data_IF_663644796321
#
_entry.id   IF_663644796321
#
_cell.length_a   1.000
_cell.length_b   1.000
_cell.length_c   1.000
_cell.angle_alpha   90.00
_cell.angle_beta   90.00
_cell.angle_gamma   90.00
#
_symmetry.space_group_name_H-M   'P 1'
#
loop_
_entity.id
_entity.type
_entity.pdbx_description
1 polymer ?
#
# COMPACT_ATOMS: atom_id res chain seq x y z
N UNK A 1 -91.94 -17.95 -22.07
CA UNK A 1 -91.77 -19.72 -21.11
C UNK A 1 -91.17 -20.29 -21.61
N UNK A 2 -89.94 -20.60 -21.53
CA UNK A 2 -89.28 -21.08 -20.06
C UNK A 2 -87.88 -21.32 -20.16
N UNK A 3 -87.01 -20.02 -20.19
CA UNK A 3 -86.15 -20.68 -18.57
C UNK A 3 -85.16 -21.76 -18.74
N UNK A 4 -83.52 -21.60 -19.18
CA UNK A 4 -82.31 -22.37 -18.75
C UNK A 4 -81.26 -21.67 -19.14
N UNK A 5 -80.76 -20.72 -18.74
CA UNK A 5 -79.82 -20.85 -17.80
C UNK A 5 -78.06 -21.58 -18.33
N UNK A 6 -77.23 -20.08 -19.20
CA UNK A 6 -75.94 -20.63 -19.02
C UNK A 6 -75.26 -19.41 -17.93
N UNK A 7 -75.04 -20.07 -16.56
CA UNK A 7 -74.00 -19.62 -15.67
C UNK A 7 -72.64 -18.91 -16.54
N UNK A 8 -72.84 -17.72 -16.38
CA UNK A 8 -71.57 -16.81 -16.72
C UNK A 8 -70.40 -16.68 -15.37
N UNK A 9 -69.81 -16.87 -15.28
CA UNK A 9 -68.54 -17.02 -14.07
C UNK A 9 -68.33 -15.65 -13.82
N UNK A 10 -68.90 -14.82 -12.75
CA UNK A 10 -68.52 -14.18 -12.08
C UNK A 10 -67.21 -14.08 -10.93
N UNK A 11 -66.16 -13.48 -11.01
CA UNK A 11 -65.25 -13.82 -9.84
C UNK A 11 -65.53 -13.29 -8.40
N UNK A 12 -65.51 -14.41 -7.42
CA UNK A 12 -65.50 -14.36 -6.02
C UNK A 12 -64.96 -12.84 -5.63
N UNK A 13 -65.89 -12.09 -5.31
CA UNK A 13 -65.18 -10.71 -4.35
C UNK A 13 -64.17 -11.54 -2.78
N UNK A 14 -63.28 -11.36 -2.53
CA UNK A 14 -62.19 -11.81 -1.50
C UNK A 14 -62.33 -10.50 -0.94
N UNK A 15 -63.26 -10.67 0.92
CA UNK A 15 -62.83 -9.78 1.40
C UNK A 15 -61.63 -9.04 1.84
N UNK A 16 -61.26 -8.20 1.17
CA UNK A 16 -59.88 -7.43 2.01
C UNK A 16 -59.45 -7.46 3.79
N UNK A 17 -58.43 -7.89 4.03
CA UNK A 17 -58.38 -8.02 5.51
C UNK A 17 -57.99 -6.73 5.37
N UNK A 18 -58.47 -5.42 6.47
CA UNK A 18 -58.55 -4.87 6.69
C UNK A 18 -57.78 -4.91 8.34
N UNK A 19 -56.11 -5.13 8.32
CA UNK A 19 -54.70 -5.31 8.79
C UNK A 19 -53.58 -5.17 8.45
N UNK A 20 -53.51 -4.18 7.48
CA UNK A 20 -52.07 -3.68 7.43
C UNK A 20 -52.27 -2.44 8.50
N UNK A 21 -51.10 -2.47 9.36
CA UNK A 21 -50.60 -1.31 9.96
C UNK A 21 -50.08 -0.24 9.04
N UNK A 22 -50.41 0.69 8.94
CA UNK A 22 -50.14 1.71 8.28
C UNK A 22 -48.40 1.94 8.47
N UNK A 23 -47.44 1.71 7.86
CA UNK A 23 -45.98 2.72 8.00
C UNK A 23 -46.31 3.67 8.70
N UNK A 24 -45.72 3.58 10.00
CA UNK A 24 -45.39 4.30 11.14
C UNK A 24 -44.89 5.81 10.29
N UNK A 25 -44.88 6.88 10.48
CA UNK A 25 -44.05 7.85 10.33
C UNK A 25 -43.63 7.89 11.41
N UNK A 26 -42.13 8.00 11.12
CA UNK A 26 -41.33 8.16 13.08
C UNK A 26 -41.98 9.23 13.57
N UNK A 27 -42.14 9.27 14.89
CA UNK A 27 -42.83 9.83 15.74
C UNK A 27 -41.71 11.63 15.39
N UNK A 28 -42.63 12.59 15.41
CA UNK A 28 -41.94 14.05 15.00
C UNK A 28 -41.05 13.43 16.22
N UNK A 29 -40.83 13.28 17.24
CA UNK A 29 -39.43 13.40 18.13
C UNK A 29 -38.41 12.76 17.63
N UNK A 30 -38.11 11.70 16.94
CA UNK A 30 -37.19 11.12 16.34
C UNK A 30 -36.53 11.90 15.32
N UNK A 31 -37.03 12.58 14.63
CA UNK A 31 -37.13 13.45 13.34
C UNK A 31 -36.02 14.85 14.15
N UNK A 32 -35.83 14.84 15.44
CA UNK A 32 -35.21 16.57 16.21
C UNK A 32 -34.02 15.79 16.97
N UNK A 33 -33.76 14.26 16.78
CA UNK A 33 -31.89 13.75 17.40
C UNK A 33 -30.92 14.34 16.63
N UNK A 34 -30.13 14.86 17.68
CA UNK A 34 -29.05 15.38 16.69
C UNK A 34 -27.95 14.75 16.92
N UNK A 35 -26.96 14.27 16.28
CA UNK A 35 -25.48 13.25 16.64
C UNK A 35 -24.78 13.94 18.05
N UNK A 36 -24.71 15.15 17.91
CA UNK A 36 -24.22 16.10 19.02
C UNK A 36 -22.77 15.93 18.37
N UNK A 37 -22.06 16.54 19.61
CA UNK A 37 -20.25 16.24 19.31
C UNK A 37 -19.82 14.77 19.75
N UNK A 38 -20.11 14.11 20.21
CA UNK A 38 -20.02 12.65 20.42
C UNK A 38 -20.17 12.17 19.23
N UNK A 39 -21.31 12.14 18.43
CA UNK A 39 -21.60 11.24 17.24
C UNK A 39 -20.47 11.92 15.82
N UNK A 40 -20.21 13.23 16.41
CA UNK A 40 -19.35 13.88 14.80
C UNK A 40 -17.63 13.26 15.26
N UNK A 41 -17.33 13.54 16.76
CA UNK A 41 -16.17 12.95 16.97
C UNK A 41 -16.20 11.37 16.69
N UNK A 42 -16.84 10.71 17.23
CA UNK A 42 -17.13 9.33 17.39
C UNK A 42 -16.71 9.02 15.31
N UNK A 43 -17.65 9.56 14.91
CA UNK A 43 -17.51 8.98 13.39
C UNK A 43 -16.34 9.54 12.47
N UNK A 44 -15.95 11.06 12.66
CA UNK A 44 -14.46 11.15 12.61
C UNK A 44 -13.14 9.87 12.82
N UNK A 45 -13.41 10.23 13.93
CA UNK A 45 -12.20 9.11 14.76
C UNK A 45 -12.15 7.01 14.44
N UNK A 46 -13.74 7.16 14.20
CA UNK A 46 -13.87 5.90 13.23
C UNK A 46 -13.35 5.55 12.00
N UNK A 47 -13.84 6.46 11.19
CA UNK A 47 -13.35 6.61 9.47
C UNK A 47 -11.93 6.92 9.66
N UNK A 48 -10.56 7.68 10.31
CA UNK A 48 -9.62 7.90 10.51
C UNK A 48 -8.77 6.67 10.92
N UNK A 49 -9.46 6.08 11.85
CA UNK A 49 -9.17 4.69 12.46
C UNK A 49 -8.99 3.81 11.24
N UNK A 50 -10.38 3.62 10.87
CA UNK A 50 -10.51 2.22 9.53
C UNK A 50 -9.47 2.52 8.36
N UNK A 51 -9.76 4.04 7.76
CA UNK A 51 -8.25 4.13 6.90
C UNK A 51 -7.06 3.86 7.16
N UNK A 52 -6.79 4.28 8.08
CA UNK A 52 -5.38 4.22 8.74
C UNK A 52 -5.00 3.07 9.10
N UNK A 53 -5.68 1.82 9.11
CA UNK A 53 -5.75 0.90 9.48
C UNK A 53 -5.54 -0.30 7.95
N UNK A 54 -7.00 0.58 7.05
CA UNK A 54 -6.44 -0.76 5.79
C UNK A 54 -5.75 0.22 5.47
N UNK A 55 -4.41 1.12 5.33
CA UNK A 55 -3.31 1.26 4.77
C UNK A 55 -2.18 1.10 5.54
N UNK A 56 -2.33 0.56 6.92
CA UNK A 56 -1.55 -0.09 7.19
C UNK A 56 -1.07 -1.95 7.47
N UNK A 57 -2.26 -2.49 6.77
CA UNK A 57 -2.82 -3.94 6.43
C UNK A 57 -1.75 -3.54 4.96
N UNK A 58 -2.44 -2.71 4.11
CA UNK A 58 -1.54 -2.72 2.48
C UNK A 58 -0.04 -2.67 2.92
N UNK A 59 0.28 -2.27 3.82
CA UNK A 59 1.74 -1.86 3.99
C UNK A 59 2.43 -3.53 4.50
N UNK A 60 1.69 -3.91 5.42
CA UNK A 60 1.96 -5.20 6.09
C UNK A 60 2.36 -6.21 5.03
N UNK A 61 1.15 -6.05 4.11
CA UNK A 61 1.07 -6.91 3.01
C UNK A 61 2.12 -7.19 1.74
N UNK A 62 2.83 -5.92 1.82
CA UNK A 62 3.73 -5.83 0.60
C UNK A 62 4.94 -6.92 1.25
N UNK A 63 5.30 -6.88 2.71
CA UNK A 63 6.44 -6.95 3.38
C UNK A 63 6.18 -8.80 3.39
N UNK A 64 4.43 -8.78 4.15
CA UNK A 64 4.69 -10.71 4.33
C UNK A 64 4.23 -11.06 2.65
N UNK A 65 3.62 -10.33 1.75
CA UNK A 65 3.54 -11.08 0.54
C UNK A 65 3.55 -10.48 -0.74
N UNK A 66 3.36 -10.65 -1.54
CA UNK A 66 3.65 -9.87 -2.77
C UNK A 66 2.93 -8.74 -3.33
N UNK A 67 3.48 -7.66 -3.83
CA UNK A 67 2.58 -6.54 -4.06
C UNK A 67 0.63 -6.38 -4.47
N UNK A 68 0.65 -7.69 -5.48
CA UNK A 68 -0.71 -7.53 -5.94
C UNK A 68 -1.35 -8.27 -4.78
N UNK A 69 -1.40 -9.36 -3.77
CA UNK A 69 -2.45 -9.16 -3.24
C UNK A 69 -2.50 -8.28 -2.12
N UNK A 70 -2.06 -7.16 -2.09
CA UNK A 70 -1.98 -5.63 -0.84
C UNK A 70 -3.98 -5.47 -1.99
N UNK A 71 -4.19 -5.46 -2.91
CA UNK A 71 -5.73 -5.61 -3.48
C UNK A 71 -6.67 -6.63 -2.47
N UNK A 72 -6.32 -7.43 -1.62
CA UNK A 72 -6.93 -8.53 -0.60
C UNK A 72 -7.44 -7.46 0.29
N UNK A 73 -6.86 -6.36 0.85
CA UNK A 73 -7.04 -5.61 1.75
C UNK A 73 -8.33 -4.72 1.22
N UNK A 74 -8.50 -3.95 -0.14
CA UNK A 74 -9.53 -2.93 -0.17
C UNK A 74 -10.65 -3.94 -0.73
N UNK A 75 -10.29 -4.91 -1.41
CA UNK A 75 -11.60 -5.67 -1.71
C UNK A 75 -12.50 -6.49 -0.23
N UNK A 76 -11.87 -7.05 0.96
CA UNK A 76 -12.26 -7.46 2.21
C UNK A 76 -12.75 -6.63 3.09
N UNK A 77 -12.33 -5.36 3.37
CA UNK A 77 -13.00 -3.77 3.18
C UNK A 77 -14.37 -3.86 2.80
N UNK A 78 -14.27 -3.51 1.69
CA UNK A 78 -15.96 -3.18 0.81
C UNK A 78 -16.31 -4.69 0.81
N UNK A 79 -15.74 -5.87 1.00
CA UNK A 79 -17.29 -6.79 1.32
C UNK A 79 -17.22 -6.76 3.10
N UNK A 80 -16.65 -6.51 4.09
CA UNK A 80 -17.28 -6.48 5.42
C UNK A 80 -18.21 -5.33 5.83
N UNK A 81 -17.64 -3.92 5.08
CA UNK A 81 -19.07 -3.12 4.50
C UNK A 81 -19.87 -3.39 4.43
N UNK A 82 -20.16 -4.17 3.32
CA UNK A 82 -21.49 -4.39 2.46
C UNK A 82 -22.15 -5.20 3.36
N UNK A 83 -21.20 -6.38 4.14
CA UNK A 83 -21.89 -7.68 4.75
C UNK A 83 -22.51 -6.86 5.85
N UNK A 84 -22.17 -6.07 6.70
CA UNK A 84 -22.96 -4.91 7.54
C UNK A 84 -23.98 -4.22 7.72
N UNK A 85 -24.25 -3.70 6.18
CA UNK A 85 -24.89 -3.14 5.42
C UNK A 85 -26.47 -4.18 5.36
N UNK A 86 -26.15 -5.47 4.69
CA UNK A 86 -27.06 -6.69 4.53
C UNK A 86 -27.28 -7.13 5.78
N UNK A 87 -26.34 -7.35 6.63
CA UNK A 87 -27.10 -7.52 8.10
C UNK A 87 -28.02 -6.58 9.18
N UNK A 88 -27.48 -5.40 8.80
CA UNK A 88 -28.51 -4.25 9.38
C UNK A 88 -30.01 -3.92 8.86
N UNK A 89 -29.60 -4.48 8.01
CA UNK A 89 -30.92 -4.21 6.80
C UNK A 89 -32.03 -5.73 7.19
N UNK A 90 -31.70 -6.45 7.43
CA UNK A 90 -32.32 -7.95 7.95
C UNK A 90 -32.57 -7.76 9.44
N UNK A 91 -32.28 -6.40 10.40
CA UNK A 91 -32.71 -6.47 11.94
C UNK A 91 -33.53 -5.34 12.03
N UNK A 92 -34.32 -5.56 12.91
CA UNK A 92 -35.17 -4.60 13.45
C UNK A 92 -34.56 -3.45 13.83
N UNK A 93 -34.82 -1.90 13.63
CA UNK A 93 -34.24 -0.89 14.45
C UNK A 93 -34.95 -1.14 15.67
N UNK A 94 -33.37 -0.34 16.32
CA UNK A 94 -33.41 -0.53 18.04
C UNK A 94 -33.16 1.37 18.42
N UNK A 95 -33.87 1.62 19.52
CA UNK A 95 -33.93 3.04 20.21
C UNK A 95 -32.25 3.64 20.20
N UNK A 96 -33.28 4.99 20.21
CA UNK A 96 -31.57 5.93 19.83
C UNK A 96 -30.83 5.67 21.22
N UNK A 97 -31.60 5.89 22.50
CA UNK A 97 -30.49 5.92 23.58
C UNK A 97 -29.71 4.87 23.92
N UNK A 98 -30.27 3.29 23.30
CA UNK A 98 -29.17 1.97 23.13
C UNK A 98 -28.01 2.04 22.60
N UNK A 99 -28.73 2.48 21.18
CA UNK A 99 -27.53 2.95 20.00
C UNK A 99 -25.95 3.62 20.38
N UNK A 100 -25.82 4.47 21.52
CA UNK A 100 -24.30 5.49 21.62
C UNK A 100 -23.96 4.08 22.73
N UNK A 101 -24.89 3.55 23.67
CA UNK A 101 -23.80 2.51 24.33
C UNK A 101 -23.22 1.62 23.21
N UNK A 102 -24.08 0.66 22.53
CA UNK A 102 -23.38 -0.31 21.58
C UNK A 102 -22.99 0.29 20.51
N UNK A 103 -22.92 1.69 19.94
CA UNK A 103 -21.58 1.98 19.61
C UNK A 103 -20.10 2.07 20.12
N UNK A 104 -20.58 2.57 21.24
CA UNK A 104 -19.19 1.92 22.32
C UNK A 104 -18.77 0.51 22.23
N UNK A 105 -19.62 -0.03 22.63
CA UNK A 105 -18.92 -1.65 22.46
C UNK A 105 -18.38 -1.94 21.35
N UNK A 106 -19.25 -1.52 20.32
CA UNK A 106 -18.84 -1.56 18.49
C UNK A 106 -17.49 -1.24 18.56
N UNK A 107 -17.05 -0.17 19.07
CA UNK A 107 -15.61 0.57 18.98
C UNK A 107 -14.49 -0.33 20.05
N UNK A 108 -15.15 -1.14 20.90
CA UNK A 108 -14.10 -1.60 21.87
C UNK A 108 -13.89 -2.87 20.56
N UNK A 109 -14.73 -3.66 20.50
CA UNK A 109 -14.59 -5.07 19.45
C UNK A 109 -13.60 -4.37 18.50
N UNK A 110 -13.96 -3.39 17.74
CA UNK A 110 -13.04 -2.94 16.47
C UNK A 110 -11.58 -2.79 16.83
N UNK A 111 -11.02 -2.32 18.06
CA UNK A 111 -10.06 -1.97 19.04
C UNK A 111 -9.32 -3.91 19.04
N UNK A 112 -10.26 -4.09 19.42
CA UNK A 112 -9.74 -5.78 19.61
C UNK A 112 -9.84 -6.91 18.45
N UNK A 113 -10.22 -6.38 17.36
CA UNK A 113 -10.39 -7.37 16.48
C UNK A 113 -9.64 -6.70 15.29
N UNK A 114 -9.28 -5.25 15.28
CA UNK A 114 -7.87 -4.99 13.96
C UNK A 114 -6.51 -5.54 14.78
N UNK A 115 -6.60 -5.56 16.53
CA UNK A 115 -4.87 -6.32 16.82
C UNK A 115 -5.28 -7.91 16.50
N UNK A 116 -6.20 -8.57 16.98
CA UNK A 116 -6.17 -9.91 16.28
C UNK A 116 -6.00 -10.08 14.91
N UNK A 117 -7.07 -9.09 14.08
CA UNK A 117 -6.49 -9.47 12.39
C UNK A 117 -4.89 -9.28 12.57
N UNK A 118 -4.74 -8.34 12.83
CA UNK A 118 -3.17 -8.30 12.70
C UNK A 118 -1.92 -9.49 13.47
N UNK A 119 -2.46 -10.10 14.48
CA UNK A 119 -1.84 -10.88 14.91
C UNK A 119 -2.10 -12.13 14.50
N UNK A 120 -3.03 -12.58 13.89
CA UNK A 120 -3.67 -14.04 12.87
C UNK A 120 -2.86 -13.66 11.57
N UNK A 121 -3.00 -12.17 10.55
CA UNK A 121 -1.99 -11.70 9.35
C UNK A 121 -0.28 -12.34 9.84
N UNK A 122 0.09 -11.64 10.83
CA UNK A 122 1.41 -11.69 11.53
C UNK A 122 1.74 -13.34 11.63
N UNK A 123 0.73 -14.37 12.61
CA UNK A 123 1.36 -15.69 12.98
C UNK A 123 0.70 -17.01 12.26
N UNK A 124 -0.15 -16.44 11.55
CA UNK A 124 -0.55 -18.02 10.38
C UNK A 124 0.32 -17.78 9.51
N UNK A 125 1.20 -18.67 8.56
CA UNK A 125 2.09 -18.94 7.68
C UNK A 125 1.15 -19.06 6.55
N UNK A 126 1.23 -18.40 6.16
CA UNK A 126 0.46 -18.44 4.05
C UNK A 126 1.31 -18.26 3.20
N UNK A 127 1.74 -19.35 2.31
CA UNK A 127 2.02 -19.13 1.49
C UNK A 127 1.66 -19.53 0.04
N UNK A 128 1.75 -18.21 -1.05
CA UNK A 128 1.00 -18.00 -1.95
C UNK A 128 1.01 -19.07 -3.40
N UNK A 129 2.38 -19.57 -3.23
CA UNK A 129 2.92 -20.03 -4.12
C UNK A 129 2.87 -21.67 -4.03
N UNK A 130 2.42 -22.20 -3.06
CA UNK A 130 2.75 -23.21 -2.12
C UNK A 130 1.00 -24.42 -2.04
N UNK A 131 0.22 -24.05 -3.14
CA UNK A 131 -1.04 -24.73 -2.45
C UNK A 131 -1.33 -25.82 -2.85
N UNK A 132 -0.56 -26.30 -4.08
CA UNK A 132 -0.24 -27.67 -4.94
C UNK A 132 0.41 -28.86 -3.52
N UNK A 133 1.65 -28.37 -3.41
CA UNK A 133 2.28 -29.20 -2.06
C UNK A 133 1.88 -29.30 -0.91
N UNK A 134 1.41 -28.24 -0.53
CA UNK A 134 1.01 -28.00 0.88
C UNK A 134 -0.60 -27.42 1.10
N UNK A 135 -1.93 -28.00 0.78
CA UNK A 135 -2.91 -27.79 0.80
C UNK A 135 -3.27 -26.99 2.14
N UNK A 136 -2.66 -27.44 3.29
CA UNK A 136 -3.43 -26.41 4.09
C UNK A 136 -3.24 -24.84 3.81
N UNK A 137 -2.66 -24.67 2.77
CA UNK A 137 -2.29 -23.11 2.44
C UNK A 137 -4.33 -22.47 2.21
N UNK A 138 -4.77 -23.21 1.52
CA UNK A 138 -6.31 -23.07 1.32
C UNK A 138 -6.93 -23.07 2.97
N UNK A 139 -6.88 -23.68 3.60
CA UNK A 139 -6.90 -23.45 5.12
C UNK A 139 -6.43 -21.84 5.92
N UNK A 140 -5.22 -22.02 5.55
CA UNK A 140 -4.58 -20.50 6.19
C UNK A 140 -5.72 -19.15 5.30
N UNK A 141 -5.80 -19.29 3.77
CA UNK A 141 -5.96 -18.14 2.83
C UNK A 141 -7.92 -17.69 3.66
N UNK A 142 -8.01 -19.14 4.33
CA UNK A 142 -9.57 -18.69 4.60
C UNK A 142 -10.02 -18.21 5.51
N UNK A 143 -8.76 -18.23 6.51
CA UNK A 143 -8.26 -18.07 8.11
C UNK A 143 -8.20 -15.98 7.88
N UNK A 144 -7.00 -16.38 7.32
CA UNK A 144 -6.68 -14.78 7.04
C UNK A 144 -7.84 -13.55 6.38
N UNK A 145 -8.66 -14.08 5.08
CA UNK A 145 -10.13 -13.65 4.29
C UNK A 145 -11.18 -13.35 5.58
N UNK A 146 -11.19 -14.34 6.68
CA UNK A 146 -12.04 -14.43 7.81
C UNK A 146 -11.36 -13.00 9.13
N UNK A 147 -10.06 -13.26 9.01
CA UNK A 147 -9.72 -12.06 9.71
C UNK A 147 -9.45 -10.48 9.36
N UNK A 148 -9.46 -10.54 8.08
CA UNK A 148 -9.39 -9.30 7.30
C UNK A 148 -10.91 -8.28 7.39
N UNK A 149 -11.92 -9.93 6.97
CA UNK A 149 -13.54 -9.39 6.84
C UNK A 149 -13.93 -8.22 8.17
N UNK A 150 -13.64 -9.49 9.08
CA UNK A 150 -14.49 -9.11 10.88
C UNK A 150 -14.37 -7.52 11.24
N UNK A 151 -12.74 -6.92 11.31
CA UNK A 151 -12.58 -5.46 11.84
C UNK A 151 -13.80 -4.50 10.69
N UNK A 152 -13.44 -4.71 9.40
CA UNK A 152 -14.06 -3.94 8.31
C UNK A 152 -16.08 -4.13 8.70
N UNK A 153 -16.26 -5.32 8.71
CA UNK A 153 -17.63 -5.81 9.11
C UNK A 153 -18.05 -5.02 10.34
N UNK A 154 -17.60 -4.80 11.63
CA UNK A 154 -17.66 -4.09 13.02
C UNK A 154 -17.87 -2.74 12.29
N UNK A 155 -16.78 -2.05 11.74
CA UNK A 155 -16.57 -0.70 11.96
C UNK A 155 -17.89 -0.12 10.72
N UNK A 156 -18.30 -1.18 9.71
CA UNK A 156 -19.23 -0.64 8.57
C UNK A 156 -20.96 -0.65 10.01
N UNK A 157 -21.06 -1.83 10.92
CA UNK A 157 -21.89 -1.79 11.26
C UNK A 157 -22.19 -0.15 12.34
N UNK A 158 -20.75 0.23 13.04
CA UNK A 158 -20.80 1.63 13.44
C UNK A 158 -21.24 2.41 12.85
N UNK A 159 -20.69 2.49 11.10
CA UNK A 159 -21.23 3.55 10.61
C UNK A 159 -22.51 3.41 10.14
N UNK A 160 -23.07 2.39 9.44
CA UNK A 160 -24.07 2.29 8.70
C UNK A 160 -25.26 2.13 9.82
N UNK A 161 -25.38 1.92 11.25
CA UNK A 161 -25.96 2.60 12.11
C UNK A 161 -26.09 3.89 12.73
N UNK A 162 -25.33 4.51 12.65
CA UNK A 162 -25.42 6.15 12.73
C UNK A 162 -25.61 6.68 11.96
N UNK A 163 -25.60 6.33 10.73
CA UNK A 163 -26.26 7.50 9.37
C UNK A 163 -27.13 6.86 9.28
N UNK A 164 -28.04 5.62 9.18
CA UNK A 164 -29.42 5.23 9.71
C UNK A 164 -29.91 5.99 11.04
N UNK A 165 -29.55 6.34 12.24
CA UNK A 165 -30.03 6.59 12.91
C UNK A 165 -30.55 8.28 12.82
N UNK A 166 -29.50 9.09 11.88
CA UNK A 166 -29.80 10.31 11.87
C UNK A 166 -29.91 11.12 10.47
N UNK A 167 -30.80 10.70 10.02
CA UNK A 167 -30.83 11.10 7.83
C UNK A 167 -31.55 12.53 7.87
N UNK A 168 -31.47 13.05 9.04
CA UNK A 168 -31.67 14.84 8.53
C UNK A 168 -30.21 15.61 8.82
N UNK A 169 -29.30 14.47 9.41
CA UNK A 169 -27.98 14.97 9.59
C UNK A 169 -27.00 14.10 8.61
N UNK A 170 -27.33 13.64 7.61
CA UNK A 170 -26.66 12.41 7.12
C UNK A 170 -25.67 13.02 6.13
N UNK A 171 -25.91 13.95 5.56
CA UNK A 171 -24.59 14.75 4.55
C UNK A 171 -23.63 15.26 5.54
N UNK A 172 -23.77 16.14 6.82
CA UNK A 172 -22.94 16.31 7.59
C UNK A 172 -22.72 15.07 8.44
N UNK A 173 -22.89 14.03 8.25
CA UNK A 173 -21.81 13.12 9.45
C UNK A 173 -20.96 12.15 7.94
N UNK A 174 -21.69 12.00 7.00
CA UNK A 174 -21.02 11.49 5.58
C UNK A 174 -19.51 12.85 5.71
N UNK A 175 -19.62 14.25 5.36
CA UNK A 175 -18.90 14.90 5.44
C UNK A 175 -17.79 14.84 6.70
N UNK A 176 -18.41 14.37 7.78
CA UNK A 176 -17.51 14.43 8.72
C UNK A 176 -16.11 12.76 8.84
N UNK A 177 -16.94 11.72 8.31
CA UNK A 177 -16.50 10.73 8.15
C UNK A 177 -15.80 10.77 6.91
N UNK A 178 -15.87 11.80 5.82
CA UNK A 178 -14.78 11.94 4.89
C UNK A 178 -13.41 12.41 5.22
N UNK A 179 -13.70 13.82 6.02
CA UNK A 179 -12.74 14.50 6.52
C UNK A 179 -12.00 13.40 7.30
N UNK A 180 -12.55 12.54 8.38
CA UNK A 180 -11.50 11.16 9.02
C UNK A 180 -10.88 10.49 8.30
N UNK A 181 -11.82 10.52 7.20
CA UNK A 181 -10.99 9.00 6.43
C UNK A 181 -9.42 9.42 5.65
N UNK A 182 -9.92 11.02 5.17
CA UNK A 182 -8.98 11.99 4.43
C UNK A 182 -7.66 11.94 5.78
N UNK A 183 -7.94 12.29 7.19
CA UNK A 183 -6.84 12.45 7.88
C UNK A 183 -6.07 11.45 8.65
N UNK A 184 -6.85 10.20 8.18
CA UNK A 184 -6.63 8.92 8.85
C UNK A 184 -5.59 8.81 7.52
N UNK A 185 -5.51 8.41 6.56
CA UNK A 185 -4.81 8.57 5.40
C UNK A 185 -3.58 9.37 5.08
N UNK A 186 -3.84 11.03 5.76
CA UNK A 186 -2.24 11.78 5.44
C UNK A 186 -1.33 11.51 7.27
N UNK A 187 -1.85 10.80 7.88
CA UNK A 187 -1.60 10.57 9.49
C UNK A 187 -0.58 9.42 8.84
N UNK A 188 -0.53 8.52 8.27
CA UNK A 188 0.23 7.24 7.82
C UNK A 188 1.42 7.75 7.31
N UNK A 189 2.06 9.32 6.78
CA UNK A 189 3.06 10.04 5.45
C UNK A 189 3.96 10.34 7.02
N UNK A 190 3.90 11.02 8.49
CA UNK A 190 4.83 11.24 9.17
C UNK A 190 4.95 10.28 9.70
N UNK A 191 3.85 9.21 10.60
CA UNK A 191 3.90 8.35 11.56
C UNK A 191 4.82 6.83 11.30
N UNK A 192 4.67 6.20 9.67
CA UNK A 192 5.02 5.30 9.65
C UNK A 192 6.33 4.88 9.82
N UNK A 193 6.98 6.09 9.41
CA UNK A 193 9.15 6.47 9.75
C UNK A 193 9.29 5.89 11.38
N UNK A 194 8.45 6.68 11.81
CA UNK A 194 8.69 6.40 13.06
C UNK A 194 8.21 5.40 14.07
N UNK A 195 6.88 4.94 13.75
CA UNK A 195 6.03 3.73 14.75
C UNK A 195 6.55 2.15 13.76
N UNK A 196 6.62 2.27 12.44
CA UNK A 196 6.42 1.49 11.47
C UNK A 196 5.24 0.81 11.15
N UNK A 197 4.70 -0.30 10.62
CA UNK A 197 3.43 -0.44 10.01
C UNK A 197 2.84 -0.87 10.99
N UNK A 198 3.90 -1.94 12.28
CA UNK A 198 2.63 -2.33 13.80
C UNK A 198 2.70 -1.15 14.80
N UNK A 199 3.30 -0.20 14.63
CA UNK A 199 2.72 0.76 15.29
C UNK A 199 1.78 2.03 14.80
N UNK A 200 1.56 1.83 13.61
CA UNK A 200 0.15 2.51 12.76
C UNK A 200 -0.88 1.14 13.12
N UNK A 201 -0.62 0.15 12.85
CA UNK A 201 -1.85 -0.86 13.89
C UNK A 201 -2.65 -0.74 15.22
N UNK A 202 -1.64 -0.15 15.84
CA UNK A 202 -1.45 -0.07 17.90
C UNK A 202 -2.37 1.19 17.55
N UNK A 203 -2.00 2.14 16.66
CA UNK A 203 -2.59 3.99 16.58
C UNK A 203 -4.10 3.60 15.85
N UNK A 204 -4.18 3.06 15.09
CA UNK A 204 -5.21 2.68 14.28
C UNK A 204 -6.43 1.83 15.62
N UNK A 205 -5.96 1.07 16.24
CA UNK A 205 -6.51 0.43 17.58
C UNK A 205 -7.17 1.40 18.12
N UNK A 206 -6.33 2.01 18.76
CA UNK A 206 -6.53 3.63 20.01
C UNK A 206 -7.59 4.42 19.17
N UNK A 207 -7.71 4.75 18.09
CA UNK A 207 -7.95 5.96 17.59
C UNK A 207 -9.72 4.97 17.34
N UNK A 208 -9.90 3.94 17.70
CA UNK A 208 -11.12 3.21 17.18
C UNK A 208 -11.64 2.80 18.95
N UNK A 209 -10.93 3.16 20.03
CA UNK A 209 -11.04 3.30 21.50
C UNK A 209 -11.43 4.73 21.80
N UNK A 210 -11.01 5.61 21.50
CA UNK A 210 -11.06 6.97 21.04
C UNK A 210 -12.25 7.03 20.67
N UNK A 211 -12.60 6.67 19.96
CA UNK A 211 -14.05 6.56 18.98
C UNK A 211 -15.15 6.10 20.02
N UNK A 212 -14.84 5.16 20.55
CA UNK A 212 -16.01 4.13 21.72
C UNK A 212 -15.99 5.32 22.59
N UNK A 213 -15.14 5.92 23.07
CA UNK A 213 -15.11 7.06 24.33
C UNK A 213 -16.25 8.25 23.78
N UNK A 214 -16.10 8.43 22.67
CA UNK A 214 -16.74 9.69 22.44
C UNK A 214 -18.38 9.30 21.79
N UNK A 215 -18.60 8.10 21.84
CA UNK A 215 -19.74 7.46 21.52
C UNK A 215 -20.61 6.59 23.04
N UNK A 216 -19.55 6.78 23.80
CA UNK A 216 -20.16 6.53 25.01
C UNK A 216 -20.43 7.51 26.46
N UNK A 217 -21.70 7.25 26.47
CA UNK A 217 -22.32 8.75 27.56
C UNK A 217 -21.74 8.74 28.70
N UNK A 218 -21.89 9.14 29.18
CA UNK A 218 -20.86 9.36 30.38
C UNK A 218 -21.70 8.61 31.74
N UNK A 219 -23.00 8.46 31.66
CA UNK A 219 -23.26 7.37 32.74
C UNK A 219 -23.16 6.28 32.87
N UNK A 220 -22.47 5.50 31.80
CA UNK A 220 -22.18 4.23 31.43
C UNK A 220 -19.98 3.76 31.80
N UNK A 221 -19.99 4.12 33.10
CA UNK A 221 -18.52 4.32 33.95
C UNK A 221 -18.24 3.27 33.58
N UNK A 222 -18.41 1.95 33.00
CA UNK A 222 -17.95 0.36 33.23
C UNK A 222 -17.38 0.76 31.59
N UNK A 223 -18.40 0.52 30.77
CA UNK A 223 -17.30 0.86 29.44
C UNK A 223 -16.74 2.03 29.23
N UNK A 224 -16.96 2.76 29.58
CA UNK A 224 -15.60 4.58 29.72
C UNK A 224 -14.42 3.90 30.29
N UNK A 225 -14.73 2.70 31.35
CA UNK A 225 -13.48 2.56 31.89
C UNK A 225 -12.70 1.62 31.43
N UNK A 226 -13.26 0.70 30.55
CA UNK A 226 -12.49 -0.44 29.87
C UNK A 226 -11.60 0.38 28.52
N UNK A 227 -12.37 1.22 27.97
CA UNK A 227 -12.05 2.17 26.85
C UNK A 227 -10.84 2.93 27.57
N UNK A 228 -10.61 3.39 28.19
CA UNK A 228 -9.92 4.08 29.08
C UNK A 228 -8.25 3.01 29.47
N UNK A 229 -8.67 2.15 29.65
CA UNK A 229 -8.01 0.57 30.33
C UNK A 229 -6.99 0.70 28.75
N UNK A 230 -8.56 0.24 27.59
CA UNK A 230 -7.53 -0.05 26.30
C UNK A 230 -7.16 0.87 26.15
N UNK A 231 -7.05 2.35 25.70
CA UNK A 231 -6.27 3.68 25.19
C UNK A 231 -4.83 3.70 26.18
N UNK A 232 -4.97 3.32 27.39
CA UNK A 232 -3.66 3.61 28.71
C UNK A 232 -2.86 2.21 27.88
N UNK A 233 -3.29 1.17 27.96
CA UNK A 233 -2.55 -0.33 27.20
C UNK A 233 -2.23 0.08 25.69
N UNK A 234 -2.90 0.35 25.07
CA UNK A 234 -2.33 0.57 23.83
C UNK A 234 -1.04 1.97 23.82
N UNK A 235 -1.40 3.08 24.32
CA UNK A 235 -0.62 4.04 24.49
C UNK A 235 0.91 3.53 25.43
N UNK A 236 1.14 2.46 26.16
CA UNK A 236 2.23 2.28 26.52
C UNK A 236 2.73 0.63 25.27
N UNK A 237 1.69 0.26 24.37
CA UNK A 237 2.47 -0.93 23.62
C UNK A 237 3.01 -0.08 22.21
N UNK A 238 2.41 1.02 21.76
CA UNK A 238 2.62 2.39 20.91
C UNK A 238 3.97 1.89 20.86
N UNK A 239 4.89 2.73 21.25
CA UNK A 239 6.47 2.74 21.54
C UNK A 239 7.20 1.62 21.27
N UNK A 240 6.94 0.36 21.65
CA UNK A 240 7.15 -1.13 21.72
C UNK A 240 6.75 -2.04 20.48
N UNK A 241 5.53 -0.88 19.84
CA UNK A 241 4.79 -2.46 18.85
C UNK A 241 5.80 -3.27 17.89
N UNK A 242 7.31 -2.59 17.18
CA UNK A 242 7.79 -2.75 16.43
C UNK A 242 8.85 -3.86 16.99
N UNK A 243 8.58 -4.20 18.42
CA UNK A 243 9.66 -5.15 18.86
C UNK A 243 8.77 -6.41 19.57
N UNK A 244 7.77 -5.77 20.05
CA UNK A 244 6.53 -6.83 20.60
C UNK A 244 5.62 -7.38 19.82
N UNK A 245 5.06 -6.76 18.66
CA UNK A 245 4.40 -7.40 17.35
C UNK A 245 5.75 -7.28 16.61
N UNK A 246 6.59 -7.65 16.32
CA UNK A 246 7.69 -7.99 15.20
C UNK A 246 7.17 -8.45 13.96
N UNK A 247 6.80 -8.00 13.01
CA UNK A 247 6.52 -8.54 11.64
C UNK A 247 7.48 -9.64 10.87
N UNK A 248 7.24 -10.52 10.76
CA UNK A 248 7.90 -11.40 10.22
C UNK A 248 7.54 -12.53 8.90
N UNK A 249 8.23 -12.15 7.80
CA UNK A 249 7.73 -12.11 6.05
C UNK A 249 7.35 -14.60 6.57
N UNK A 250 6.57 -14.66 6.03
CA UNK A 250 6.19 -15.92 6.22
C UNK A 250 6.93 -16.99 4.95
N UNK A 251 6.57 -16.17 3.64
CA UNK A 251 7.88 -16.49 2.58
C UNK A 251 9.02 -15.82 2.44
N UNK A 252 10.33 -16.95 2.31
CA UNK A 252 11.59 -16.77 1.91
C UNK A 252 11.66 -16.11 0.78
N UNK A 253 11.50 -14.61 0.73
CA UNK A 253 12.19 -14.27 -0.28
C UNK A 253 13.19 -13.40 -0.37
N UNK A 254 14.15 -13.79 -1.71
CA UNK A 254 15.30 -13.79 -2.19
C UNK A 254 16.40 -13.95 -0.69
N UNK A 255 16.21 -14.83 0.13
CA UNK A 255 16.63 -15.32 1.10
C UNK A 255 16.83 -14.68 2.68
N UNK A 256 15.89 -14.10 2.54
CA UNK A 256 15.51 -12.52 3.33
C UNK A 256 15.58 -13.25 4.81
N UNK A 257 14.76 -14.31 4.99
CA UNK A 257 14.64 -15.20 5.87
C UNK A 257 15.53 -15.82 6.71
N UNK A 258 16.45 -16.63 5.51
CA UNK A 258 17.43 -17.02 5.92
C UNK A 258 18.53 -16.22 6.41
N UNK A 259 18.66 -15.17 5.83
CA UNK A 259 19.86 -14.04 6.31
C UNK A 259 19.12 -13.43 7.79
N UNK A 260 17.93 -13.57 7.73
CA UNK A 260 16.93 -12.77 9.02
C UNK A 260 17.68 -13.54 10.52
N UNK A 261 17.51 -14.74 10.02
CA UNK A 261 17.53 -16.24 10.99
C UNK A 261 18.78 -16.24 11.53
N UNK A 262 20.00 -15.94 10.80
CA UNK A 262 21.28 -15.87 11.45
C UNK A 262 21.74 -14.61 11.86
N UNK A 263 21.07 -13.68 12.11
CA UNK A 263 21.06 -12.35 12.95
C UNK A 263 21.70 -11.34 12.18
N UNK A 264 21.50 -11.47 10.51
CA UNK A 264 22.62 -10.20 10.04
C UNK A 264 21.68 -9.22 9.72
N UNK A 265 20.31 -9.01 9.81
CA UNK A 265 19.50 -7.67 10.19
C UNK A 265 19.76 -6.67 11.08
N UNK A 266 20.60 -5.50 10.76
CA UNK A 266 20.73 -4.65 11.86
C UNK A 266 20.55 -3.45 11.52
N UNK A 267 19.53 -3.21 11.11
CA UNK A 267 18.47 -1.86 10.60
C UNK A 267 17.24 -2.29 10.02
N UNK A 268 16.31 -1.52 10.00
CA UNK A 268 15.37 -1.68 9.44
C UNK A 268 14.39 -0.02 9.24
N UNK A 269 14.05 0.22 8.76
CA UNK A 269 13.67 1.71 8.01
C UNK A 269 12.32 1.54 7.52
N UNK A 270 11.36 2.37 7.74
CA UNK A 270 10.22 2.21 7.32
C UNK A 270 10.43 3.85 6.85
N UNK A 271 9.48 3.65 5.53
CA UNK A 271 9.27 4.93 4.58
C UNK A 271 7.73 4.62 4.42
N UNK A 272 6.84 5.81 3.88
CA UNK A 272 5.54 5.71 2.99
C UNK A 272 5.73 4.58 1.94
N UNK A 273 6.17 4.55 1.16
CA UNK A 273 7.09 3.88 0.04
C UNK A 273 7.17 2.47 0.31
N UNK A 274 8.54 2.16 1.46
CA UNK A 274 8.45 0.86 1.74
C UNK A 274 9.25 0.52 2.85
N UNK A 275 9.29 -0.74 3.01
CA UNK A 275 10.12 -1.30 4.53
C UNK A 275 11.73 -1.35 3.92
N UNK A 276 12.65 -1.17 4.42
CA UNK A 276 14.08 -1.18 3.93
C UNK A 276 14.58 -1.72 5.15
N UNK A 277 15.63 -2.89 4.87
CA UNK A 277 15.98 -3.73 5.89
C UNK A 277 17.03 -3.85 5.49
N UNK A 278 18.24 -3.74 6.25
CA UNK A 278 19.63 -3.67 5.74
C UNK A 278 20.76 -4.85 6.57
N UNK A 279 21.74 -5.97 5.78
CA UNK A 279 22.18 -7.04 6.38
C UNK A 279 23.90 -7.00 5.83
N UNK A 280 24.66 -7.73 6.06
CA UNK A 280 25.91 -7.51 6.18
C UNK A 280 25.53 -9.42 4.70
N UNK A 281 26.29 -9.36 3.85
CA UNK A 281 25.93 -10.43 2.85
C UNK A 281 27.30 -10.87 3.05
N UNK A 282 28.79 -10.05 2.89
CA UNK A 282 30.04 -10.03 2.72
C UNK A 282 30.15 -9.01 3.72
N UNK A 283 31.92 -9.27 3.92
CA UNK A 283 32.40 -8.27 4.08
C UNK A 283 32.40 -7.04 3.33
N UNK A 284 32.37 -7.34 1.97
CA UNK A 284 32.27 -6.02 1.13
C UNK A 284 31.35 -5.90 0.66
N UNK A 285 30.02 -6.87 1.09
CA UNK A 285 28.75 -5.97 0.66
C UNK A 285 27.95 -5.84 1.63
N UNK A 286 26.75 -5.00 1.88
CA UNK A 286 25.24 -4.46 2.47
C UNK A 286 24.78 -4.80 1.39
N UNK A 287 23.81 -5.88 1.78
CA UNK A 287 22.60 -6.32 1.29
C UNK A 287 21.24 -5.11 1.74
N UNK A 288 20.58 -4.41 0.58
CA UNK A 288 19.50 -3.47 0.83
C UNK A 288 18.35 -4.40 0.34
N UNK A 289 17.35 -4.93 1.31
CA UNK A 289 15.95 -6.03 1.05
C UNK A 289 15.13 -4.87 1.29
N UNK A 290 13.75 -4.93 -0.02
CA UNK A 290 13.25 -3.93 0.35
C UNK A 290 11.94 -4.57 0.21
N UNK A 291 10.68 -4.55 0.82
CA UNK A 291 9.40 -4.83 1.43
C UNK A 291 9.67 -6.40 1.86
N UNK A 292 10.75 -6.92 2.71
CA UNK A 292 10.65 -8.40 3.33
C UNK A 292 11.04 -9.23 2.12
N UNK A 293 12.59 -8.42 0.94
CA UNK A 293 12.79 -9.49 0.17
C UNK A 293 12.29 -9.36 -1.54
N UNK A 294 11.05 -8.33 -1.08
CA UNK A 294 9.84 -8.54 -2.60
C UNK A 294 11.14 -7.49 -3.63
N UNK A 295 11.54 -6.75 -3.11
CA UNK A 295 13.01 -6.52 -4.23
C UNK A 295 14.54 -6.33 -3.52
N UNK A 296 15.87 -6.16 -4.10
CA UNK A 296 16.60 -6.27 -3.39
C UNK A 296 17.72 -5.09 -4.17
N UNK A 297 18.68 -4.46 -3.35
CA UNK A 297 20.07 -4.13 -4.01
C UNK A 297 21.00 -3.79 -3.48
N UNK A 298 22.32 -3.50 -3.45
CA UNK A 298 23.32 -3.96 -2.45
C UNK A 298 24.49 -2.22 -2.54
N UNK A 299 25.08 -2.44 -1.34
CA UNK A 299 25.80 -1.30 -1.27
C UNK A 299 27.04 -1.96 -1.21
N UNK A 300 28.16 -1.60 -2.72
CA UNK A 300 29.10 -2.12 -2.73
C UNK A 300 30.15 -1.44 -2.33
N UNK A 301 30.89 -2.18 -1.37
CA UNK A 301 32.14 -1.56 -0.46
C UNK A 301 33.48 -0.93 -1.60
N UNK A 302 33.60 0.08 -1.87
CA UNK A 302 34.58 0.82 -2.33
C UNK A 302 35.41 2.00 -1.91
N UNK A 303 36.18 2.29 -2.84
CA UNK A 303 37.15 3.06 -1.79
C UNK A 303 37.41 4.74 -2.51
N UNK A 304 36.81 5.29 -3.54
CA UNK A 304 36.54 6.02 -4.08
C UNK A 304 37.44 6.69 -5.28
N UNK A 305 38.29 5.90 -5.45
CA UNK A 305 39.38 5.53 -6.61
C UNK A 305 38.85 5.19 -8.42
N UNK A 306 38.18 6.02 -8.91
CA UNK A 306 37.64 5.76 -10.33
C UNK A 306 38.78 4.53 -11.11
N UNK A 307 40.00 5.12 -10.49
CA UNK A 307 41.48 4.29 -11.34
C UNK A 307 41.88 3.62 -11.32
N UNK A 308 41.43 2.76 -9.74
CA UNK A 308 41.45 1.60 -9.40
C UNK A 308 40.52 0.38 -9.15
N UNK A 309 39.32 1.03 -10.42
CA UNK A 309 38.21 0.72 -10.63
C UNK A 309 38.06 0.10 -11.76
N UNK A 310 38.41 -1.17 -12.18
CA UNK A 310 38.05 -1.61 -13.21
C UNK A 310 36.91 -1.75 -13.71
N UNK A 311 36.55 -1.11 -15.07
CA UNK A 311 35.37 -1.27 -15.87
C UNK A 311 34.22 -2.78 -14.99
N UNK A 312 33.90 -2.53 -14.12
CA UNK A 312 32.79 -3.36 -13.64
C UNK A 312 32.53 -3.95 -14.94
N UNK A 313 32.32 -5.55 -15.48
CA UNK A 313 32.39 -6.37 -16.71
C UNK A 313 31.56 -7.87 -16.35
N UNK A 314 29.97 -7.48 -15.59
CA UNK A 314 29.77 -8.52 -14.47
C UNK A 314 27.85 -8.71 -14.99
N UNK A 315 27.25 -8.23 -16.00
CA UNK A 315 26.08 -8.47 -16.62
C UNK A 315 25.63 -7.62 -18.05
N UNK A 316 25.02 -7.82 -18.42
CA UNK A 316 23.66 -7.19 -19.45
C UNK A 316 23.16 -5.87 -19.29
N UNK A 317 23.61 -5.15 -17.42
CA UNK A 317 23.24 -3.88 -17.65
C UNK A 317 25.01 -2.81 -18.26
N UNK A 318 26.02 -3.50 -18.30
CA UNK A 318 27.16 -2.67 -19.06
C UNK A 318 27.20 -2.59 -20.03
N UNK A 319 25.73 -3.39 -21.21
CA UNK A 319 25.88 -3.70 -22.39
C UNK A 319 25.45 -1.90 -23.20
N UNK A 320 24.82 -1.42 -22.40
CA UNK A 320 24.42 0.18 -22.79
C UNK A 320 25.71 0.99 -22.32
N UNK A 321 26.49 0.75 -22.02
CA UNK A 321 27.38 1.89 -21.78
C UNK A 321 29.15 0.97 -22.74
N UNK A 322 29.11 -0.09 -22.84
CA UNK A 322 30.07 -0.92 -23.80
C UNK A 322 29.72 -0.07 -24.93
N UNK A 323 28.68 0.00 -25.84
CA UNK A 323 27.72 1.09 -26.93
C UNK A 323 28.32 2.58 -26.58
N UNK A 324 28.54 2.83 -26.08
CA UNK A 324 28.98 4.32 -25.88
C UNK A 324 30.53 4.08 -24.93
N UNK A 325 31.36 3.18 -25.04
CA UNK A 325 32.57 3.08 -24.65
C UNK A 325 33.75 4.66 -25.62
N UNK A 326 34.33 4.88 -24.88
CA UNK A 326 34.92 6.40 -25.00
C UNK A 326 34.06 7.43 -25.86
N UNK A 327 32.56 7.61 -25.35
CA UNK A 327 32.14 8.81 -25.57
C UNK A 327 31.54 9.79 -24.38
N UNK A 328 32.05 9.50 -23.34
CA UNK A 328 31.87 10.36 -21.78
C UNK A 328 30.42 10.47 -21.53
N UNK A 329 29.18 9.24 -21.62
CA UNK A 329 27.97 9.74 -21.42
C UNK A 329 27.74 10.90 -20.41
N UNK A 330 26.61 11.29 -20.59
CA UNK A 330 25.47 11.77 -19.77
C UNK A 330 24.29 10.69 -19.69
N UNK A 331 24.14 10.70 -17.93
CA UNK A 331 23.75 9.37 -17.75
C UNK A 331 22.60 9.53 -16.49
N UNK A 332 21.05 9.04 -16.92
CA UNK A 332 20.27 8.82 -16.24
C UNK A 332 19.94 7.33 -15.50
N UNK A 333 20.12 7.45 -14.03
CA UNK A 333 19.47 5.80 -13.58
C UNK A 333 18.42 5.98 -12.49
N UNK A 334 17.50 5.59 -13.07
CA UNK A 334 16.11 5.10 -12.43
C UNK A 334 16.05 3.72 -11.47
N UNK A 335 16.16 4.37 -9.93
CA UNK A 335 16.23 3.78 -8.58
C UNK A 335 17.34 2.74 -8.74
N UNK A 336 18.34 3.72 -8.55
CA UNK A 336 19.59 3.47 -8.23
C UNK A 336 19.99 2.67 -6.93
N UNK A 337 19.48 2.61 -5.57
CA UNK A 337 19.39 2.30 -4.37
C UNK A 337 20.88 2.51 -3.58
N UNK A 338 20.93 1.16 -3.48
CA UNK A 338 22.80 1.19 -2.94
C UNK A 338 24.00 1.85 -4.37
N UNK A 339 23.57 1.94 -5.48
CA UNK A 339 24.56 2.46 -6.57
C UNK A 339 24.91 2.05 -6.96
N UNK A 340 25.19 0.06 -7.25
CA UNK A 340 26.01 -0.18 -7.71
C UNK A 340 26.01 0.30 -9.28
N UNK A 341 24.70 0.70 -10.10
CA UNK A 341 24.18 0.94 -10.93
C UNK A 341 25.36 2.37 -11.41
N UNK A 342 25.13 3.35 -10.43
CA UNK A 342 25.84 4.67 -10.41
C UNK A 342 27.57 4.18 -10.61
N UNK A 343 28.08 3.66 -9.23
CA UNK A 343 29.68 3.32 -9.62
C UNK A 343 29.58 2.44 -11.35
N UNK A 344 28.90 1.84 -11.79
CA UNK A 344 29.24 0.99 -13.19
C UNK A 344 28.75 2.08 -14.07
N UNK A 345 27.91 3.24 -14.37
CA UNK A 345 28.49 4.53 -14.94
C UNK A 345 29.92 5.02 -15.23
N UNK A 346 30.21 5.21 -13.70
CA UNK A 346 31.54 6.12 -13.61
C UNK A 346 32.52 5.04 -14.12
N UNK A 347 32.74 4.19 -13.42
CA UNK A 347 33.44 2.87 -13.96
C UNK A 347 33.80 2.72 -15.44
N UNK A 348 32.56 3.60 -16.26
CA UNK A 348 32.96 3.33 -18.15
C UNK A 348 32.96 4.82 -18.45
N UNK A 349 33.55 5.82 -17.32
CA UNK A 349 33.57 7.29 -17.94
C UNK A 349 32.82 8.31 -18.17
N UNK A 350 31.36 7.62 -17.85
CA UNK A 350 30.19 8.44 -17.13
C UNK A 350 30.72 9.77 -16.93
N UNK A 351 30.29 10.98 -17.94
CA UNK A 351 30.41 12.12 -17.43
C UNK A 351 29.80 13.15 -15.73
N UNK A 352 29.16 12.97 -15.76
CA UNK A 352 27.59 12.80 -15.38
C UNK A 352 26.39 12.22 -15.03
N UNK A 353 26.19 12.01 -13.71
CA UNK A 353 24.90 10.90 -13.55
C UNK A 353 23.94 11.15 -12.58
N UNK A 354 23.33 11.51 -13.56
CA UNK A 354 22.11 11.96 -12.37
C UNK A 354 20.94 10.76 -11.73
N UNK A 355 21.09 10.28 -10.57
CA UNK A 355 20.93 9.29 -10.10
C UNK A 355 19.47 9.66 -9.55
N UNK A 356 18.38 8.91 -9.89
CA UNK A 356 16.95 9.10 -9.30
C UNK A 356 16.06 8.19 -8.14
N UNK A 357 16.69 8.26 -7.27
CA UNK A 357 15.77 7.16 -6.08
C UNK A 357 14.34 8.20 -5.57
N UNK A 358 13.37 6.80 -5.51
CA UNK A 358 11.99 7.63 -5.24
C UNK A 358 11.71 7.28 -3.65
N UNK A 359 12.67 6.46 -2.84
CA UNK A 359 12.45 6.04 -1.42
C UNK A 359 13.33 6.56 -0.90
N UNK A 360 12.63 7.98 0.55
CA UNK A 360 13.34 8.81 0.87
C UNK A 360 14.25 7.90 2.02
N UNK A 361 13.70 7.11 2.51
CA UNK A 361 15.17 6.14 3.73
C UNK A 361 16.02 5.76 3.15
N UNK A 362 16.04 5.66 1.77
CA UNK A 362 17.01 4.81 0.70
C UNK A 362 18.03 5.73 0.28
N UNK A 363 17.54 6.96 0.04
CA UNK A 363 18.18 8.57 0.00
C UNK A 363 18.80 8.66 1.47
N UNK A 364 18.32 8.55 2.54
CA UNK A 364 18.62 9.41 3.72
C UNK A 364 20.02 7.99 4.27
N UNK A 365 19.53 7.02 3.81
CA UNK A 365 20.54 5.64 3.92
C UNK A 365 21.96 6.15 3.50
N UNK A 366 21.88 6.16 1.98
CA UNK A 366 23.23 6.60 1.54
C UNK A 366 23.77 7.64 1.88
N UNK A 367 23.58 8.51 2.32
CA UNK A 367 23.92 9.96 2.63
C UNK A 367 24.60 9.71 4.41
N UNK A 368 23.91 8.85 4.66
CA UNK A 368 24.56 8.29 5.99
C UNK A 368 26.16 8.44 6.42
N UNK A 369 26.78 9.25 6.82
CA UNK A 369 28.34 8.44 6.86
C UNK A 369 29.09 7.56 6.89
N UNK A 370 28.19 6.61 7.96
CA UNK A 370 28.86 5.34 7.70
C UNK A 370 28.77 4.60 6.39
N UNK A 371 27.81 4.55 5.46
CA UNK A 371 27.50 3.88 4.52
C UNK A 371 27.86 4.93 3.18
N UNK A 372 27.97 6.15 3.23
CA UNK A 372 28.37 6.96 2.49
C UNK A 372 30.06 6.40 2.51
N UNK A 373 30.70 6.58 3.69
CA UNK A 373 32.32 5.91 3.86
C UNK A 373 32.40 4.39 3.51
N UNK A 374 31.68 3.94 3.72
CA UNK A 374 31.51 2.23 3.13
C UNK A 374 31.39 2.22 1.69
N UNK A 375 30.80 2.69 0.67
CA UNK A 375 30.62 3.48 -0.44
C UNK A 375 31.38 4.20 -1.44
N UNK A 376 32.61 4.63 -0.89
CA UNK A 376 33.60 5.59 -1.09
C UNK A 376 33.27 6.76 -1.43
N UNK A 377 31.84 7.20 -0.62
CA UNK A 377 31.15 8.41 -0.83
C UNK A 377 30.77 8.44 -2.27
N UNK A 378 30.44 7.40 -2.96
CA UNK A 378 29.63 7.26 -4.24
C UNK A 378 28.67 8.59 -4.87
N UNK A 379 27.43 8.70 -3.78
CA UNK A 379 26.80 9.88 -3.81
C UNK A 379 26.98 11.29 -3.85
N UNK A 380 28.18 11.64 -3.39
CA UNK A 380 28.82 12.78 -2.85
C UNK A 380 30.14 13.02 -3.97
N UNK A 381 30.39 11.77 -5.27
CA UNK A 381 31.07 12.04 -6.55
C UNK A 381 31.16 13.12 -7.39
N UNK A 382 31.44 14.08 -7.54
CA UNK A 382 31.47 15.32 -8.30
C UNK A 382 30.62 15.22 -9.95
N UNK A 383 30.67 13.87 -10.08
CA UNK A 383 29.57 13.55 -11.25
C UNK A 383 28.55 13.10 -11.04
N UNK A 384 27.69 12.85 -9.82
CA UNK A 384 26.99 12.16 -9.36
C UNK A 384 25.70 13.48 -8.88
N UNK A 385 24.34 13.49 -9.50
CA UNK A 385 24.00 13.82 -8.49
C UNK A 385 22.44 13.22 -7.98
N UNK A 386 22.19 12.95 -6.67
CA UNK A 386 20.94 12.38 -6.18
C UNK A 386 19.96 12.77 -6.00
N UNK A 387 18.92 12.72 -7.13
CA UNK A 387 17.48 13.21 -6.40
C UNK A 387 16.77 12.35 -5.64
N UNK A 388 15.52 12.57 -4.79
CA UNK A 388 14.81 12.25 -3.91
C UNK A 388 13.45 12.33 -4.98
N UNK A 389 13.65 11.43 -6.04
CA UNK A 389 12.38 11.90 -7.06
C UNK A 389 11.38 10.70 -7.93
N UNK A 390 10.20 10.47 -8.15
CA UNK A 390 10.25 9.75 -9.09
C UNK A 390 10.61 9.92 -10.36
N UNK A 391 11.09 8.59 -10.93
CA UNK A 391 12.31 8.89 -12.09
C UNK A 391 11.26 9.78 -13.34
N UNK A 392 10.32 9.28 -13.55
CA UNK A 392 9.42 9.32 -14.78
C UNK A 392 8.77 11.52 -14.64
N UNK A 393 8.26 11.12 -13.32
CA UNK A 393 8.16 12.41 -12.77
C UNK A 393 9.37 13.82 -13.21
N UNK A 394 10.47 13.14 -12.28
CA UNK A 394 11.88 13.97 -13.06
C UNK A 394 11.70 14.05 -14.15
N UNK A 395 12.13 12.87 -14.81
CA UNK A 395 12.63 12.84 -16.25
C UNK A 395 12.07 14.13 -17.09
N UNK A 396 10.51 14.05 -16.86
CA UNK A 396 9.59 15.28 -17.78
C UNK A 396 10.16 16.41 -17.27
N UNK A 397 10.73 16.71 -16.11
CA UNK A 397 11.54 18.14 -16.17
C UNK A 397 12.53 18.79 -16.94
N UNK A 398 13.37 17.88 -17.16
CA UNK A 398 14.43 18.07 -17.57
C UNK A 398 14.55 18.35 -19.23
N UNK A 399 14.98 18.90 -20.28
CA UNK A 399 15.15 18.93 -21.26
C UNK A 399 15.03 17.90 -22.38
N UNK A 400 14.72 18.15 -23.80
CA UNK A 400 14.63 16.62 -24.40
C UNK A 400 16.02 16.98 -24.58
N UNK A 401 16.29 16.10 -25.34
CA UNK A 401 17.82 15.37 -26.18
C UNK A 401 18.79 15.58 -24.93
N UNK A 402 18.66 15.04 -23.74
CA UNK A 402 19.87 15.53 -22.77
C UNK A 402 20.60 14.33 -22.86
N UNK A 403 19.91 13.35 -22.48
CA UNK A 403 20.74 11.91 -21.76
C UNK A 403 21.20 10.96 -22.70
N UNK A 404 22.51 10.55 -22.99
CA UNK A 404 23.27 9.74 -23.95
C UNK A 404 22.59 8.08 -23.01
N UNK A 405 22.62 7.77 -21.98
CA UNK A 405 22.18 6.31 -21.25
C UNK A 405 20.86 7.05 -20.63
N UNK A 406 19.45 6.22 -20.54
CA UNK A 406 18.72 6.00 -19.28
C UNK A 406 18.56 4.41 -19.13
N UNK A 407 19.15 4.29 -17.63
CA UNK A 407 19.36 3.10 -17.32
C UNK A 407 18.01 2.72 -16.43
N UNK A 408 17.21 1.99 -16.40
CA UNK A 408 16.53 0.90 -14.70
C UNK A 408 17.04 -0.49 -14.92
N UNK A 409 17.21 -0.36 -13.74
CA UNK A 409 17.65 -1.93 -13.40
C UNK A 409 16.90 -2.85 -12.49
N UNK A 410 16.57 -2.29 -11.79
CA UNK A 410 15.77 -3.15 -10.36
C UNK A 410 14.28 -2.06 -9.36
N UNK A 411 13.61 -1.50 -10.17
CA UNK A 411 12.67 -0.09 -9.80
C UNK A 411 11.23 -1.11 -9.30
N UNK A 412 11.79 -2.39 -9.15
CA UNK A 412 10.03 -3.37 -8.09
C UNK A 412 9.55 -2.24 -7.10
N UNK A 413 8.75 -1.15 -7.33
CA UNK A 413 8.27 -0.18 -5.84
C UNK A 413 6.83 -0.87 -6.30
N UNK A 414 6.21 -1.59 -5.25
CA UNK A 414 4.76 -2.06 -5.41
C UNK A 414 3.98 -0.71 -4.98
N UNK A 415 4.65 0.39 -4.42
CA UNK A 415 3.63 1.65 -4.09
C UNK A 415 2.76 2.53 -5.61
N UNK A 416 3.72 1.90 -6.88
CA UNK A 416 3.05 2.89 -8.19
C UNK A 416 2.03 1.85 -8.51
N UNK A 417 1.70 1.02 -7.84
CA UNK A 417 0.49 -0.06 -7.78
C UNK A 417 -0.26 0.43 -6.93
N UNK A 418 -0.24 0.95 -5.98
CA UNK A 418 -1.26 1.18 -4.67
C UNK A 418 -2.25 2.31 -4.45
N UNK A 419 -1.21 3.43 -5.44
CA UNK A 419 -1.83 5.01 -5.15
C UNK A 419 -2.99 5.12 -5.55
N UNK A 420 -4.22 4.36 -5.90
CA UNK A 420 -5.61 4.65 -5.84
C UNK A 420 -6.28 5.29 -6.81
N UNK A 421 -6.05 4.26 -7.96
CA UNK A 421 -6.48 4.80 -9.50
C UNK A 421 -6.75 3.29 -9.65
N UNK A 422 -8.14 2.64 -9.78
CA UNK A 422 -9.07 1.44 -10.06
C UNK A 422 -8.30 1.55 -11.94
N UNK A 423 -7.67 0.28 -12.25
CA UNK A 423 -7.36 -0.57 -13.13
C UNK A 423 -6.59 0.80 -14.38
N UNK A 424 -5.96 1.76 -13.59
CA UNK A 424 -5.18 2.93 -14.90
C UNK A 424 -3.17 2.49 -14.71
N UNK A 425 -3.15 1.68 -13.88
CA UNK A 425 -1.17 1.38 -13.68
C UNK A 425 -0.70 -0.32 -13.76
N UNK A 426 -1.19 -0.17 -15.05
CA UNK A 426 0.28 -0.78 -15.86
C UNK A 426 1.33 0.25 -15.48
N UNK A 427 2.34 -0.69 -15.16
CA UNK A 427 3.66 -0.34 -14.45
C UNK A 427 3.92 0.73 -14.92
N UNK A 428 3.87 1.97 -14.40
CA UNK A 428 3.63 3.55 -14.61
C UNK A 428 5.07 4.18 -16.04
N UNK A 429 6.38 3.25 -14.99
CA UNK A 429 7.34 3.24 -16.47
C UNK A 429 7.65 2.34 -17.29
N UNK A 430 6.64 1.35 -17.14
CA UNK A 430 6.95 0.57 -18.68
C UNK A 430 5.41 0.72 -19.98
N UNK A 431 4.81 1.88 -19.65
CA UNK A 431 3.81 2.38 -20.73
C UNK A 431 4.52 2.66 -22.08
N UNK A 432 3.58 3.03 -23.02
CA UNK A 432 4.04 3.55 -24.29
C UNK A 432 4.68 5.04 -24.15
N UNK A 433 3.53 5.81 -23.60
CA UNK A 433 3.62 6.55 -22.97
C UNK A 433 5.41 7.15 -21.88
N UNK A 434 5.05 6.00 -21.06
CA UNK A 434 7.11 6.14 -20.78
C UNK A 434 8.04 6.46 -21.64
N UNK A 435 7.74 5.02 -22.43
CA UNK A 435 8.65 4.77 -23.61
C UNK A 435 8.99 6.36 -24.48
N UNK A 436 7.74 6.96 -24.52
CA UNK A 436 7.43 8.79 -25.80
C UNK A 436 8.82 8.93 -24.63
N UNK A 437 8.00 9.09 -23.83
CA UNK A 437 9.05 10.14 -22.37
C UNK A 437 10.25 9.77 -22.61
N UNK A 438 10.86 8.18 -22.46
CA UNK A 438 12.59 8.08 -22.12
C UNK A 438 13.19 8.31 -23.35
N UNK A 439 12.60 8.17 -24.78
CA UNK A 439 13.09 8.65 -26.26
C UNK A 439 13.50 9.63 -26.47
N UNK A 440 12.10 10.72 -26.02
CA UNK A 440 12.27 11.93 -26.10
C UNK A 440 14.00 12.89 -25.66
N UNK A 441 13.91 12.21 -24.24
CA UNK A 441 14.77 13.09 -23.93
C UNK A 441 16.25 12.25 -23.79
N UNK A 442 16.67 10.76 -24.96
CA UNK A 442 17.51 10.60 -25.59
C UNK A 442 17.82 11.39 -26.39
N UNK A 443 19.40 11.48 -26.50
CA UNK A 443 20.54 12.23 -27.58
C UNK A 443 19.76 11.39 -28.96
N UNK A 444 20.00 11.46 -29.75
CA UNK A 444 19.88 11.16 -30.96
C UNK A 444 20.23 9.90 -31.76
N UNK A 445 21.85 9.07 -30.84
CA UNK A 445 22.44 8.02 -30.74
C UNK A 445 22.13 7.58 -29.26
N UNK A 446 21.24 8.09 -28.49
CA UNK A 446 20.80 7.43 -26.71
C UNK A 446 20.70 6.22 -26.85
N UNK A 447 20.85 5.65 -25.52
CA UNK A 447 20.43 4.53 -25.54
C UNK A 447 19.64 4.05 -24.11
N UNK A 448 17.98 3.26 -24.29
CA UNK A 448 17.58 3.03 -23.51
C UNK A 448 17.93 1.80 -22.82
N UNK A 449 18.32 1.72 -21.50
CA UNK A 449 18.28 -0.05 -21.12
C UNK A 449 17.43 -0.24 -20.31
N UNK A 450 16.74 -1.15 -20.39
CA UNK A 450 15.54 -1.39 -19.08
C UNK A 450 15.74 -3.40 -18.93
N UNK A 451 15.90 -3.47 -17.28
CA UNK A 451 16.07 -4.71 -17.16
C UNK A 451 15.13 -5.02 -16.15
N UNK A 452 14.15 -5.99 -17.05
CA UNK A 452 13.27 -6.34 -16.49
C UNK A 452 12.77 -7.63 -16.89
N UNK A 453 11.35 -8.66 -16.47
CA UNK A 453 10.97 -9.61 -16.23
C UNK A 453 10.50 -9.19 -17.67
N UNK A 454 9.77 -10.32 -18.51
CA UNK A 454 8.64 -10.32 -19.84
C UNK A 454 9.25 -8.77 -20.42
N UNK A 455 10.65 -9.10 -21.07
CA UNK A 455 11.47 -8.61 -22.03
C UNK A 455 10.68 -8.70 -23.50
N UNK A 456 9.68 -9.67 -23.90
CA UNK A 456 8.79 -9.90 -25.41
C UNK A 456 7.72 -8.39 -24.89
N UNK A 457 7.44 -8.11 -24.10
CA UNK A 457 6.08 -7.10 -24.01
C UNK A 457 6.22 -5.31 -23.69
N UNK A 458 7.65 -5.86 -23.36
CA UNK A 458 8.72 -4.47 -23.63
C UNK A 458 9.15 -4.04 -24.70
N UNK A 459 9.54 -5.51 -25.88
CA UNK A 459 9.89 -4.78 -27.00
C UNK A 459 8.75 -4.27 -28.05
N UNK A 460 7.73 -5.47 -27.56
CA UNK A 460 6.32 -5.39 -28.84
C UNK A 460 6.13 -3.61 -28.49
N UNK A 461 5.98 -3.23 -26.86
CA UNK A 461 5.82 -1.91 -27.02
C UNK A 461 6.71 -0.78 -27.35
N UNK A 462 8.00 -1.25 -27.17
CA UNK A 462 9.09 -0.29 -28.30
C UNK A 462 8.75 -0.49 -29.27
N UNK A 463 8.79 -1.69 -29.93
CA UNK A 463 8.25 -1.59 -31.17
C UNK A 463 7.53 -0.83 -32.14
N UNK A 464 6.15 -0.61 -31.49
CA UNK A 464 5.16 0.11 -31.76
C UNK A 464 5.71 2.16 -31.17
N UNK A 465 5.78 1.82 -30.72
CA UNK A 465 6.34 3.59 -29.71
C UNK A 465 7.47 4.06 -31.13
N UNK A 466 8.43 2.89 -31.54
CA UNK A 466 9.48 3.51 -32.91
C UNK A 466 8.37 3.43 -33.64
N UNK A 467 7.37 2.43 -34.36
CA UNK A 467 6.86 2.65 -35.58
C UNK A 467 5.84 4.36 -35.74
N UNK A 468 5.23 4.45 -34.44
CA UNK A 468 4.56 5.54 -33.90
C UNK A 468 5.77 6.71 -34.51
N UNK A 469 6.78 6.82 -34.08
CA UNK A 469 7.97 7.80 -34.63
C UNK A 469 8.33 8.28 -35.85
N UNK A 470 7.84 6.75 -36.86
CA UNK A 470 8.17 6.90 -37.90
C UNK A 470 9.22 6.02 -38.58
N UNK A 471 9.73 5.17 -37.70
CA UNK A 471 10.96 4.18 -37.85
C UNK A 471 10.20 3.09 -38.62
N UNK A 472 10.31 2.73 -39.96
CA UNK A 472 10.19 1.53 -40.89
C UNK A 472 10.50 0.41 -40.26
N UNK A 473 11.53 0.04 -39.65
CA UNK A 473 12.28 -1.09 -38.96
C UNK A 473 12.48 -0.66 -37.64
N UNK A 474 11.81 -1.19 -36.54
CA UNK A 474 11.75 -1.06 -34.84
C UNK A 474 12.82 -2.13 -34.61
N UNK A 475 13.07 -3.09 -35.57
CA UNK A 475 14.03 -4.11 -34.88
C UNK A 475 15.42 -3.96 -35.24
N UNK A 476 16.15 -3.05 -35.98
CA UNK A 476 17.29 -3.06 -36.19
C UNK A 476 17.61 -1.46 -34.94
N UNK A 477 16.39 -1.35 -34.25
CA UNK A 477 17.04 -0.39 -32.95
C UNK A 477 16.86 -0.89 -32.11
N UNK A 478 16.06 -2.32 -31.45
CA UNK A 478 16.01 -3.35 -30.27
C UNK A 478 16.75 -4.29 -30.13
N UNK A 479 17.47 -4.57 -29.00
CA UNK A 479 18.51 -5.61 -28.59
C UNK A 479 17.35 -6.09 -27.00
N UNK A 480 16.81 -7.36 -27.26
CA UNK A 480 16.69 -7.85 -26.29
C UNK A 480 17.87 -9.00 -25.88
N UNK A 481 18.59 -8.82 -24.63
CA UNK A 481 18.93 -10.04 -23.95
C UNK A 481 18.36 -10.54 -22.65
N UNK A 482 18.89 -11.92 -22.79
CA UNK A 482 18.46 -13.06 -21.80
C UNK A 482 19.27 -13.19 -20.39
#
# INVERSE_FOLDING_TARGET
>A
MSSQSQAVLKPRVAEHPSGAAPHSIPEPSLLRASPGFGGYAGIFLTCASVLLFELALTRIFSVLLWAHLAFMVVGTALFGFGLSGVYLALRTPRPVASMRSRLGELSLLLTVTMLACYLVVSKVPFEMWNFQENPINYLYLGIWYVALVVPFFVAGLIVAQLLSAYPLHNSKLYGTDLIGAAAGSLLLIPLIPNLGAEGIVVLSAMLAALAGLAYTPARDRMRRALLLLAIAGLALLLPKAPSVLKLTPHQDKRRFNTAAAYGHIYETRWSPLSRVDIAYHKNDILDIWIDGGTNESAILKWNGDLSTTQPLNWSTIGLAYDLKRGTEPNVMIIGPAGGKEVLFALSHGASHVDAVEMDPSIVALVNEPRYAEFMGRLYQHPKVTLHNDEGRSFLRRQPEGVYDVIQSVNNYTPVAMNAGALNLSAAFLLTKEALHDYLNHLTPNGVLALHRGAALRIAIAASEVLGERGIQDPGAHLLVTS
#
